data_IF_408077235292
#
_entry.id   IF_408077235292
#
_cell.length_a   1.000
_cell.length_b   1.000
_cell.length_c   1.000
_cell.angle_alpha   90.00
_cell.angle_beta   90.00
_cell.angle_gamma   90.00
#
_symmetry.space_group_name_H-M   'P 1'
#
loop_
_entity.id
_entity.type
_entity.pdbx_description
1 polymer ?
#
# COMPACT_ATOMS: atom_id res chain seq x y z
N UNK A 1 -29.83 3.34 20.88
CA UNK A 1 -30.74 3.88 19.43
C UNK A 1 -30.20 4.21 18.53
N UNK A 2 -29.22 3.85 17.73
CA UNK A 2 -29.03 4.27 16.46
C UNK A 2 -29.81 3.73 15.14
N UNK A 3 -30.79 4.94 14.69
CA UNK A 3 -31.40 4.84 13.52
C UNK A 3 -30.22 3.91 12.24
N UNK A 4 -30.89 2.47 12.31
CA UNK A 4 -30.49 1.93 10.85
C UNK A 4 -31.45 3.45 9.57
N UNK A 5 -30.05 4.30 9.02
CA UNK A 5 -30.35 4.54 8.08
C UNK A 5 -31.38 3.87 7.39
N UNK A 6 -32.79 3.98 6.34
CA UNK A 6 -32.83 3.02 5.22
C UNK A 6 -32.43 2.58 4.24
N UNK A 7 -32.12 1.98 4.13
CA UNK A 7 -31.22 1.83 2.47
C UNK A 7 -32.10 1.40 1.84
N UNK A 8 -33.41 2.63 0.90
CA UNK A 8 -33.93 2.58 0.12
C UNK A 8 -33.44 1.48 -0.89
N UNK A 9 -33.33 0.63 -1.42
CA UNK A 9 -33.19 -0.33 -2.44
C UNK A 9 -33.67 0.07 -3.69
N UNK A 10 -33.13 1.32 -3.94
CA UNK A 10 -33.53 2.22 -5.19
C UNK A 10 -33.03 0.69 -6.54
N UNK A 11 -33.41 0.77 -8.18
CA UNK A 11 -33.08 -0.52 -8.79
C UNK A 11 -31.93 -1.09 -8.63
N UNK A 12 -31.39 -1.89 -9.46
CA UNK A 12 -30.03 -2.68 -9.83
C UNK A 12 -29.35 -1.35 -10.30
N UNK A 13 -29.66 -0.65 -11.28
CA UNK A 13 -28.88 0.13 -11.37
C UNK A 13 -28.26 1.70 -10.22
N UNK A 14 -28.75 1.64 -9.28
CA UNK A 14 -28.51 2.56 -8.03
C UNK A 14 -27.03 1.91 -7.88
N UNK A 15 -26.23 3.17 -7.57
CA UNK A 15 -24.69 3.39 -7.32
C UNK A 15 -24.43 2.50 -6.19
N UNK A 16 -24.99 3.15 -5.35
CA UNK A 16 -24.60 2.36 -3.92
C UNK A 16 -24.79 0.88 -3.99
N UNK A 17 -26.14 0.16 -4.68
CA UNK A 17 -25.71 -1.22 -5.13
C UNK A 17 -24.92 -2.05 -5.64
N UNK A 18 -24.33 -1.18 -6.66
CA UNK A 18 -23.15 -1.01 -7.46
C UNK A 18 -21.82 -1.11 -6.63
N UNK A 19 -21.71 -0.57 -5.66
CA UNK A 19 -20.86 0.06 -4.87
C UNK A 19 -20.11 -1.47 -3.62
N UNK A 20 -21.68 -2.04 -3.44
CA UNK A 20 -21.65 -2.88 -2.54
C UNK A 20 -21.18 -4.17 -3.25
N UNK A 21 -21.69 -4.15 -4.71
CA UNK A 21 -21.52 -5.51 -4.92
C UNK A 21 -19.99 -5.33 -5.81
N UNK A 22 -19.16 -4.47 -6.17
CA UNK A 22 -18.05 -3.97 -6.14
C UNK A 22 -17.36 -4.24 -5.57
N UNK A 23 -17.02 -3.78 -3.95
CA UNK A 23 -16.71 -4.41 -2.69
C UNK A 23 -16.46 -5.67 -2.56
N UNK A 24 -17.73 -6.50 -2.42
CA UNK A 24 -17.74 -7.94 -2.84
C UNK A 24 -16.86 -8.54 -3.68
N UNK A 25 -16.87 -8.03 -5.04
CA UNK A 25 -15.80 -8.17 -5.93
C UNK A 25 -14.40 -8.01 -5.63
N UNK A 26 -13.82 -6.85 -5.45
CA UNK A 26 -12.62 -6.53 -5.21
C UNK A 26 -12.03 -7.19 -3.96
N UNK A 27 -12.84 -7.57 -2.84
CA UNK A 27 -12.57 -8.55 -1.82
C UNK A 27 -12.15 -10.00 -2.72
N UNK A 28 -12.64 -10.49 -3.56
CA UNK A 28 -12.36 -11.86 -4.18
C UNK A 28 -10.98 -11.54 -5.12
N UNK A 29 -11.13 -10.71 -5.42
CA UNK A 29 -9.48 -10.46 -6.44
C UNK A 29 -8.22 -10.54 -5.91
N UNK A 30 -8.07 -10.56 -4.12
CA UNK A 30 -7.12 -10.92 -3.45
C UNK A 30 -6.25 -10.07 -3.64
N UNK A 31 -6.82 -8.48 -3.98
CA UNK A 31 -6.11 -7.26 -3.30
C UNK A 31 -5.34 -6.80 -1.97
N UNK A 32 -4.99 -6.39 -1.99
CA UNK A 32 -4.47 -5.72 -0.56
C UNK A 32 -5.74 -5.28 0.00
N UNK A 33 -5.84 -4.93 1.02
CA UNK A 33 -6.74 -4.35 2.25
C UNK A 33 -7.11 -2.61 1.75
N UNK A 34 -5.46 -2.10 1.57
CA UNK A 34 -5.16 -0.61 0.90
C UNK A 34 -5.94 -0.06 0.00
N UNK A 35 -5.67 -1.11 -1.21
CA UNK A 35 -6.12 -1.19 -2.38
C UNK A 35 -7.88 -1.16 -2.13
N UNK A 36 -8.15 -1.86 -1.49
CA UNK A 36 -9.56 -2.20 -1.55
C UNK A 36 -10.61 -0.70 -0.96
N UNK A 37 -9.88 -0.37 0.51
CA UNK A 37 -10.34 0.77 1.14
C UNK A 37 -10.07 2.36 -0.12
N UNK A 38 -9.15 1.76 -0.35
CA UNK A 38 -8.96 3.26 -1.74
C UNK A 38 -9.96 3.68 -2.51
N UNK A 39 -10.25 2.03 -3.10
CA UNK A 39 -11.18 1.70 -4.52
C UNK A 39 -12.30 2.11 -4.36
N UNK A 40 -13.21 1.52 -3.44
CA UNK A 40 -14.56 1.76 -2.82
C UNK A 40 -14.45 2.87 -1.86
N UNK A 41 -13.92 3.43 -1.27
CA UNK A 41 -13.78 4.91 -0.97
C UNK A 41 -14.04 5.94 -1.77
N UNK A 42 -13.36 5.53 -2.76
CA UNK A 42 -13.32 6.66 -4.13
C UNK A 42 -14.44 6.70 -5.11
N UNK A 43 -15.46 5.34 -4.92
CA UNK A 43 -16.80 5.26 -5.59
C UNK A 43 -17.93 5.86 -4.29
N UNK A 44 -17.69 5.75 -3.17
CA UNK A 44 -18.73 6.31 -2.22
C UNK A 44 -18.17 7.55 -2.36
N UNK A 45 -17.18 7.96 -2.23
CA UNK A 45 -16.97 9.47 -2.70
C UNK A 45 -17.37 10.19 -3.87
N UNK A 46 -17.42 9.40 -5.01
CA UNK A 46 -18.15 10.03 -6.33
C UNK A 46 -20.03 9.87 -6.08
N UNK A 47 -19.96 8.98 -5.24
CA UNK A 47 -21.91 8.75 -5.57
C UNK A 47 -22.12 9.92 -4.25
N UNK A 48 -21.32 10.21 -3.25
CA UNK A 48 -21.89 11.45 -2.23
C UNK A 48 -21.20 12.89 -3.08
N UNK A 49 -20.61 12.93 -4.10
CA UNK A 49 -20.38 14.65 -5.02
C UNK A 49 -21.40 14.18 -5.94
N UNK A 50 -22.32 13.29 -6.14
CA UNK A 50 -23.40 13.23 -7.77
C UNK A 50 -24.33 13.73 -6.34
N UNK A 51 -24.49 13.15 -5.77
CA UNK A 51 -26.51 13.71 -4.87
C UNK A 51 -25.74 15.05 -4.57
N UNK A 52 -24.28 15.46 -3.57
CA UNK A 52 -24.53 16.97 -3.35
C UNK A 52 -24.62 17.53 -4.52
N UNK A 53 -24.83 17.23 -5.94
CA UNK A 53 -24.77 18.58 -6.86
C UNK A 53 -26.38 18.21 -7.78
N UNK A 54 -27.08 17.64 -7.29
CA UNK A 54 -28.11 17.14 -7.68
C UNK A 54 -27.78 16.03 -9.23
N UNK A 55 -27.01 15.38 -9.22
CA UNK A 55 -26.81 14.55 -10.76
C UNK A 55 -26.99 12.78 -10.67
N UNK A 56 -27.44 12.52 -11.44
CA UNK A 56 -27.93 11.15 -11.81
C UNK A 56 -27.42 10.23 -10.87
N UNK A 57 -27.88 8.97 -9.89
CA UNK A 57 -27.45 8.89 -9.24
C UNK A 57 -27.83 6.72 -9.67
N UNK A 58 -27.98 6.72 -11.09
CA UNK A 58 -28.08 5.68 -12.05
C UNK A 58 -27.26 5.24 -12.40
N UNK A 59 -26.40 4.02 -12.69
CA UNK A 59 -25.08 3.98 -13.01
C UNK A 59 -25.14 3.90 -14.26
N UNK A 60 -26.48 3.75 -15.18
CA UNK A 60 -26.59 3.98 -16.77
C UNK A 60 -26.71 5.16 -17.09
N UNK A 61 -27.29 6.34 -16.10
CA UNK A 61 -27.66 7.73 -16.48
C UNK A 61 -26.31 8.28 -16.33
N UNK A 62 -25.08 7.92 -16.32
CA UNK A 62 -23.88 8.40 -15.30
C UNK A 62 -23.00 8.30 -17.12
N UNK A 63 -22.53 9.80 -17.29
CA UNK A 63 -22.06 10.39 -18.43
C UNK A 63 -20.63 10.72 -17.93
N UNK A 64 -19.51 11.39 -18.99
CA UNK A 64 -18.52 10.81 -18.92
C UNK A 64 -18.61 12.59 -18.48
N UNK A 65 -18.57 13.84 -18.37
CA UNK A 65 -18.90 14.68 -18.04
C UNK A 65 -19.27 14.71 -16.27
N UNK A 66 -20.44 14.30 -15.62
CA UNK A 66 -20.57 14.03 -14.19
C UNK A 66 -19.15 13.44 -13.56
N UNK A 67 -18.28 12.36 -13.99
CA UNK A 67 -16.99 11.89 -13.83
C UNK A 67 -15.81 13.07 -14.29
N UNK A 68 -16.11 14.00 -15.47
CA UNK A 68 -15.08 15.46 -15.31
C UNK A 68 -15.03 16.23 -14.70
N UNK A 69 -16.61 16.63 -13.85
CA UNK A 69 -16.59 17.04 -13.33
C UNK A 69 -16.49 17.29 -11.66
N UNK A 70 -16.41 15.88 -11.22
CA UNK A 70 -15.35 15.05 -10.09
C UNK A 70 -14.28 15.57 -10.14
N UNK A 71 -13.76 14.90 -10.48
CA UNK A 71 -12.19 14.97 -10.91
C UNK A 71 -11.67 16.75 -11.18
N UNK A 72 -12.71 17.47 -11.85
CA UNK A 72 -12.44 18.80 -11.61
C UNK A 72 -12.24 19.59 -10.10
N UNK A 73 -13.03 18.85 -9.28
CA UNK A 73 -13.36 19.36 -7.79
C UNK A 73 -12.48 18.66 -7.24
N UNK A 74 -11.58 17.61 -7.37
CA UNK A 74 -10.60 16.71 -6.75
C UNK A 74 -9.21 17.86 -6.69
N UNK A 75 -9.28 18.11 -8.19
CA UNK A 75 -7.87 19.42 -8.42
C UNK A 75 -8.01 19.93 -8.07
N UNK A 76 -9.48 20.96 -7.45
CA UNK A 76 -9.26 22.33 -6.64
C UNK A 76 -8.76 21.92 -5.34
N UNK A 77 -9.24 20.53 -4.81
CA UNK A 77 -9.22 20.38 -2.60
C UNK A 77 -7.78 20.05 -2.99
N UNK A 78 -7.16 18.55 -3.65
CA UNK A 78 -6.17 17.58 -3.84
C UNK A 78 -4.94 17.70 -4.58
N UNK A 79 -3.82 17.07 -4.28
CA UNK A 79 -2.53 17.39 -5.05
C UNK A 79 -3.39 16.58 -6.47
N UNK A 80 -2.37 16.97 -7.59
CA UNK A 80 -3.09 15.60 -8.84
C UNK A 80 -2.99 14.65 -8.89
N UNK A 81 -1.27 13.91 -7.32
CA UNK A 81 -1.21 12.75 -7.07
C UNK A 81 -2.88 11.95 -6.62
N UNK A 82 -3.48 12.62 -5.76
CA UNK A 82 -4.04 12.26 -5.04
C UNK A 82 -5.61 11.99 -5.97
N UNK A 83 -5.83 12.84 -7.00
CA UNK A 83 -6.89 13.19 -7.88
C UNK A 83 -6.69 11.62 -8.71
N UNK A 84 -5.24 11.52 -9.26
CA UNK A 84 -5.33 10.27 -10.28
C UNK A 84 -5.42 9.06 -9.29
N UNK A 85 -5.44 8.98 -8.36
CA UNK A 85 -5.35 7.90 -7.50
C UNK A 85 -7.05 7.54 -7.45
N UNK A 86 -7.59 8.53 -7.47
CA UNK A 86 -9.14 8.95 -7.53
C UNK A 86 -9.75 8.39 -8.60
N UNK A 87 -9.36 8.47 -9.68
CA UNK A 87 -9.25 8.62 -11.18
C UNK A 87 -9.06 7.33 -11.35
N UNK A 88 -8.29 6.55 -10.71
CA UNK A 88 -8.06 4.89 -10.77
C UNK A 88 -8.90 4.14 -10.27
N UNK A 89 -9.18 4.51 -8.77
CA UNK A 89 -10.18 3.86 -8.04
C UNK A 89 -11.91 3.62 -8.92
N UNK A 90 -11.74 4.98 -9.73
CA UNK A 90 -13.04 5.14 -10.70
C UNK A 90 -13.04 4.26 -12.01
N UNK A 91 -12.15 4.64 -12.30
CA UNK A 91 -11.61 3.45 -13.82
C UNK A 91 -12.12 2.01 -13.55
N UNK A 92 -11.54 1.40 -12.15
CA UNK A 92 -11.72 -0.24 -11.75
C UNK A 92 -12.75 -0.06 -11.23
N UNK A 93 -13.67 0.55 -10.86
CA UNK A 93 -15.35 0.71 -10.54
C UNK A 93 -16.33 0.86 -12.04
N UNK A 94 -15.71 1.22 -12.99
CA UNK A 94 -16.50 1.64 -14.16
C UNK A 94 -16.05 0.39 -15.33
N UNK A 95 -14.90 -0.34 -15.21
CA UNK A 95 -14.38 -1.30 -15.88
C UNK A 95 -15.11 -2.96 -15.07
N UNK A 96 -15.39 -2.63 -13.94
CA UNK A 96 -16.13 -3.73 -13.56
C UNK A 96 -17.79 -3.74 -13.18
N UNK A 97 -18.49 -2.13 -13.67
CA UNK A 97 -19.78 -2.19 -14.02
C UNK A 97 -20.01 -2.70 -15.63
N UNK A 98 -19.60 -2.38 -16.45
CA UNK A 98 -18.86 -2.49 -17.53
C UNK A 98 -19.12 -4.54 -17.91
N UNK A 99 -18.39 -5.03 -17.06
CA UNK A 99 -17.89 -6.39 -16.77
C UNK A 99 -19.29 -6.88 -16.77
N UNK A 100 -19.82 -6.76 -15.91
CA UNK A 100 -21.11 -7.43 -15.26
C UNK A 100 -22.62 -7.05 -16.13
N UNK A 101 -22.46 -5.91 -16.86
CA UNK A 101 -23.05 -5.41 -17.99
C UNK A 101 -24.49 -4.64 -17.24
N UNK A 102 -23.88 -3.96 -16.28
CA UNK A 102 -25.21 -2.68 -15.66
C UNK A 102 -25.33 -1.39 -16.65
N UNK A 103 -23.61 -1.36 -17.44
CA UNK A 103 -23.81 -0.35 -18.39
C UNK A 103 -23.02 -1.01 -19.80
N UNK A 104 -23.59 -0.68 -21.14
CA UNK A 104 -23.15 -0.80 -22.06
C UNK A 104 -21.46 -0.11 -22.57
N UNK A 105 -20.96 0.80 -22.02
CA UNK A 105 -20.21 1.72 -22.43
C UNK A 105 -19.85 2.30 -20.90
N UNK A 106 -18.26 2.23 -20.57
CA UNK A 106 -17.86 3.30 -19.59
C UNK A 106 -18.06 4.53 -19.96
N UNK A 107 -18.57 5.30 -18.71
CA UNK A 107 -18.59 6.85 -19.08
C UNK A 107 -16.97 7.27 -19.32
N UNK A 108 -15.89 6.22 -18.48
CA UNK A 108 -14.26 6.90 -18.68
C UNK A 108 -14.13 5.92 -19.52
N UNK A 109 -14.41 5.56 -20.60
CA UNK A 109 -13.87 4.87 -22.35
C UNK A 109 -13.17 6.25 -22.63
N UNK A 110 -12.00 6.26 -22.97
CA UNK A 110 -11.29 7.20 -23.89
C UNK A 110 -10.63 8.73 -22.84
N UNK A 111 -10.98 8.27 -21.92
CA UNK A 111 -10.52 9.70 -21.00
C UNK A 111 -9.07 9.42 -20.67
N UNK A 112 -8.94 10.58 -19.76
CA UNK A 112 -7.27 10.46 -19.81
C UNK A 112 -7.00 10.90 -18.33
N UNK A 113 -6.10 10.40 -17.41
CA UNK A 113 -6.26 10.56 -15.99
C UNK A 113 -5.28 11.77 -15.35
N UNK A 114 -5.38 12.48 -14.84
CA UNK A 114 -4.77 13.85 -14.47
C UNK A 114 -3.25 13.66 -14.54
N UNK A 115 -3.01 14.79 -15.14
CA UNK A 115 -1.31 15.06 -15.26
C UNK A 115 -0.48 15.00 -13.42
N UNK A 116 0.60 14.13 -13.02
CA UNK A 116 0.83 14.37 -11.80
C UNK A 116 2.26 14.74 -12.93
N UNK A 117 2.72 15.76 -11.99
CA UNK A 117 4.00 16.69 -12.54
C UNK A 117 4.96 15.49 -11.98
N UNK A 118 6.01 15.62 -12.64
CA UNK A 118 7.03 14.36 -11.84
C UNK A 118 8.18 14.85 -10.95
N UNK A 119 7.77 14.90 -9.64
CA UNK A 119 8.86 15.16 -8.49
C UNK A 119 9.58 14.06 -8.28
N UNK A 120 10.74 14.05 -8.76
CA UNK A 120 11.53 12.97 -8.21
C UNK A 120 12.19 13.80 -6.68
N UNK A 121 12.17 12.11 -5.72
CA UNK A 121 12.88 12.37 -4.28
C UNK A 121 14.06 13.13 -4.69
N UNK A 122 14.45 14.51 -3.62
CA UNK A 122 15.98 14.03 -3.85
C UNK A 122 16.83 13.15 -3.48
N UNK A 123 18.02 12.78 -4.02
CA UNK A 123 18.95 11.75 -4.10
C UNK A 123 19.61 12.29 -2.81
N UNK A 124 19.88 10.38 -2.08
CA UNK A 124 20.94 10.66 -0.91
C UNK A 124 22.04 10.99 -1.47
N UNK A 125 22.99 11.60 -0.70
CA UNK A 125 24.21 11.95 -0.69
C UNK A 125 25.59 10.84 -0.51
N UNK A 126 26.55 10.25 -0.77
CA UNK A 126 27.27 9.45 0.27
C UNK A 126 27.19 9.99 1.77
N UNK A 127 27.23 11.58 1.65
CA UNK A 127 27.55 11.80 3.08
C UNK A 127 26.77 11.94 3.72
N UNK A 128 25.43 12.18 3.51
CA UNK A 128 24.14 12.11 4.05
C UNK A 128 23.97 10.61 4.53
N UNK A 129 24.45 9.51 3.83
CA UNK A 129 23.97 8.29 4.13
C UNK A 129 25.49 7.90 5.43
N UNK A 130 26.52 8.66 5.25
CA UNK A 130 27.96 8.09 6.49
C UNK A 130 26.83 8.84 7.66
N UNK A 131 26.39 10.27 7.50
CA UNK A 131 25.95 10.68 8.88
C UNK A 131 24.47 9.91 9.36
N UNK A 132 23.76 9.64 8.64
CA UNK A 132 22.83 8.43 9.13
C UNK A 132 23.35 7.35 9.61
N UNK A 133 24.20 6.67 9.23
CA UNK A 133 24.99 5.71 10.00
C UNK A 133 25.69 5.62 11.13
N UNK A 134 26.32 6.54 11.17
CA UNK A 134 27.09 7.33 12.28
C UNK A 134 25.96 7.59 13.63
N UNK A 135 24.67 8.34 13.07
CA UNK A 135 23.71 8.73 13.80
C UNK A 135 23.00 7.23 14.52
N UNK A 136 22.97 6.23 14.22
CA UNK A 136 22.52 5.10 14.27
C UNK A 136 23.50 3.67 14.86
N UNK A 137 24.24 4.20 14.67
CA UNK A 137 25.80 4.11 15.24
C UNK A 137 26.77 4.20 16.26
N UNK A 138 25.96 5.12 16.87
CA UNK A 138 26.04 6.11 18.60
C UNK A 138 26.43 5.37 19.45
N UNK A 139 26.12 4.20 19.69
CA UNK A 139 26.30 3.61 20.93
C UNK A 139 26.49 1.68 20.52
N UNK A 140 26.41 0.63 21.75
CA UNK A 140 26.41 -0.47 21.37
C UNK A 140 25.18 -1.15 21.92
N UNK A 141 24.42 -0.85 22.41
CA UNK A 141 22.97 -1.16 23.14
C UNK A 141 22.06 -1.30 22.32
N UNK A 142 20.96 -1.94 21.83
CA UNK A 142 19.84 -2.95 21.22
C UNK A 142 19.53 -1.94 20.11
N UNK A 143 19.23 -0.48 20.32
CA UNK A 143 18.40 -0.24 19.58
C UNK A 143 19.11 0.21 18.46
N UNK A 144 20.50 1.10 18.57
CA UNK A 144 21.75 1.43 18.03
C UNK A 144 21.90 0.13 17.16
N UNK A 145 22.18 -1.16 17.78
CA UNK A 145 22.29 -2.26 16.76
C UNK A 145 21.21 -2.57 15.55
N UNK A 146 19.90 -2.82 16.07
CA UNK A 146 18.96 -2.49 15.08
C UNK A 146 18.83 -1.43 14.25
N UNK A 147 19.10 -0.37 14.64
CA UNK A 147 18.94 0.57 13.79
C UNK A 147 19.87 0.40 12.83
N UNK A 148 20.73 0.55 13.40
CA UNK A 148 22.30 0.34 12.29
C UNK A 148 21.78 -0.59 10.96
N UNK A 149 21.67 -1.98 11.31
CA UNK A 149 21.23 -2.95 11.14
C UNK A 149 20.27 -2.96 9.64
N UNK A 150 19.08 -2.22 10.34
CA UNK A 150 17.72 -1.71 9.68
C UNK A 150 18.44 -0.87 8.63
N UNK A 151 19.05 0.06 8.79
CA UNK A 151 19.44 1.19 7.77
C UNK A 151 20.43 0.56 6.93
N UNK A 152 20.92 -0.03 7.06
CA UNK A 152 22.09 -0.91 6.12
C UNK A 152 21.75 -1.95 5.02
N UNK A 153 20.40 -2.78 5.70
CA UNK A 153 19.37 -3.41 4.91
C UNK A 153 19.01 -2.96 3.65
N UNK A 154 18.47 -1.22 4.18
CA UNK A 154 18.09 -0.44 3.03
C UNK A 154 18.57 0.17 2.69
N UNK A 155 19.76 0.72 3.01
CA UNK A 155 21.42 0.81 1.61
C UNK A 155 21.62 -0.28 0.64
N UNK A 156 21.68 -1.65 1.13
CA UNK A 156 22.21 -2.33 0.15
C UNK A 156 21.26 -3.17 -0.87
N UNK A 157 19.57 -3.26 -0.38
CA UNK A 157 18.62 -3.76 -0.74
C UNK A 157 17.59 -2.72 -1.75
N UNK A 158 17.81 -1.61 -1.43
CA UNK A 158 16.76 -0.82 -2.02
C UNK A 158 15.25 -1.32 -1.73
N UNK A 159 14.86 -1.99 -0.91
CA UNK A 159 13.59 -2.77 -0.23
C UNK A 159 12.31 -1.94 -0.15
N UNK A 160 11.25 -1.93 -0.09
CA UNK A 160 10.18 -1.18 0.26
C UNK A 160 10.11 -1.55 2.15
N UNK A 161 9.71 -0.52 2.53
CA UNK A 161 9.42 -0.38 3.79
C UNK A 161 9.10 -1.81 4.15
N UNK A 162 7.79 -1.69 4.04
CA UNK A 162 6.87 -3.26 4.51
C UNK A 162 7.90 -4.71 3.91
N UNK A 163 8.70 -4.66 2.90
CA UNK A 163 9.25 -5.97 2.54
C UNK A 163 10.49 -6.57 3.70
N UNK A 164 10.65 -5.37 4.19
CA UNK A 164 11.68 -4.81 5.37
C UNK A 164 11.21 -4.83 6.94
N UNK A 165 10.25 -4.55 6.92
CA UNK A 165 9.70 -4.44 8.11
C UNK A 165 8.80 -6.12 8.58
N UNK A 166 8.44 -6.75 7.63
CA UNK A 166 8.07 -8.09 7.98
C UNK A 166 9.15 -9.22 7.75
N UNK A 167 10.33 -8.83 7.74
CA UNK A 167 11.65 -9.51 7.58
C UNK A 167 11.08 -10.71 9.08
N UNK A 168 10.99 -12.06 9.05
CA UNK A 168 11.02 -12.91 10.27
C UNK A 168 12.26 -13.42 10.23
N UNK A 169 12.68 -13.84 11.68
CA UNK A 169 13.41 -14.52 12.38
C UNK A 169 13.48 -15.52 13.18
N UNK A 170 13.32 -17.11 12.64
CA UNK A 170 13.29 -17.81 13.51
C UNK A 170 14.68 -18.97 14.11
N UNK A 171 14.99 -18.60 15.36
CA UNK A 171 16.32 -18.93 15.45
C UNK A 171 16.71 -20.72 15.24
N UNK A 172 15.58 -21.39 15.74
CA UNK A 172 15.28 -22.71 15.56
C UNK A 172 14.84 -23.83 14.09
N UNK A 173 13.88 -22.46 13.44
CA UNK A 173 13.18 -23.55 12.23
C UNK A 173 13.97 -22.42 10.97
N UNK A 174 14.83 -23.01 9.74
CA UNK A 174 15.71 -22.40 8.93
C UNK A 174 14.48 -22.81 7.38
N UNK A 175 13.26 -23.29 7.75
CA UNK A 175 12.34 -23.42 6.35
C UNK A 175 11.66 -22.12 6.56
N UNK A 176 11.63 -21.47 8.05
CA UNK A 176 10.31 -20.31 7.86
C UNK A 176 11.42 -19.28 7.90
N UNK A 177 12.76 -19.30 8.29
CA UNK A 177 13.58 -17.99 8.18
C UNK A 177 13.89 -17.12 7.21
N UNK A 178 13.50 -15.90 7.04
CA UNK A 178 13.72 -15.00 5.71
C UNK A 178 14.72 -14.52 6.03
N UNK A 179 16.04 -14.66 6.99
CA UNK A 179 17.26 -14.22 7.06
C UNK A 179 18.33 -15.10 6.98
N UNK A 180 18.94 -15.34 5.96
CA UNK A 180 19.98 -16.27 5.75
C UNK A 180 21.38 -15.10 5.81
N UNK A 181 22.43 -15.64 6.62
CA UNK A 181 23.92 -14.42 7.01
C UNK A 181 24.54 -15.88 6.14
N UNK A 182 24.73 -16.69 6.02
CA UNK A 182 25.81 -16.87 5.52
C UNK A 182 25.65 -17.06 4.16
N UNK A 183 24.50 -17.19 3.30
CA UNK A 183 24.38 -16.84 2.21
C UNK A 183 24.14 -15.47 1.67
N UNK A 184 24.13 -14.96 2.74
CA UNK A 184 24.25 -13.30 2.24
C UNK A 184 22.95 -12.65 1.50
N UNK A 185 21.75 -13.36 2.17
CA UNK A 185 20.11 -13.24 1.38
C UNK A 185 19.14 -12.85 2.32
N UNK A 186 18.54 -11.76 2.18
CA UNK A 186 16.91 -12.01 2.56
C UNK A 186 15.72 -12.46 1.53
N UNK A 187 14.84 -13.38 2.44
CA UNK A 187 13.67 -13.80 1.67
C UNK A 187 12.43 -12.40 2.09
N UNK A 188 12.08 -11.75 1.12
CA UNK A 188 11.19 -11.09 1.05
C UNK A 188 9.71 -11.27 0.69
N UNK A 189 8.53 -10.76 1.31
CA UNK A 189 7.03 -11.15 0.13
C UNK A 189 6.72 -9.42 -0.41
N UNK A 190 6.80 -9.41 -1.99
CA UNK A 190 6.48 -7.80 -2.68
C UNK A 190 5.48 -8.34 -3.01
N UNK A 191 5.07 -7.21 -3.95
CA UNK A 191 4.15 -6.49 -4.38
C UNK A 191 3.18 -8.17 -5.01
N UNK A 192 1.64 -8.09 -4.97
CA UNK A 192 1.27 -8.71 -5.35
C UNK A 192 1.38 -10.64 -4.41
N UNK A 193 1.82 -10.51 -3.52
CA UNK A 193 2.01 -11.63 -2.73
C UNK A 193 3.53 -12.76 -2.80
N UNK A 194 4.22 -12.09 -3.89
CA UNK A 194 5.22 -12.90 -4.86
C UNK A 194 6.55 -12.44 -3.68
N UNK A 195 6.93 -13.74 -3.44
CA UNK A 195 8.60 -13.47 -2.82
C UNK A 195 9.49 -13.53 -4.04
N UNK A 196 10.79 -12.52 -3.24
CA UNK A 196 11.93 -12.20 -4.23
C UNK A 196 12.91 -12.70 -3.06
N UNK A 197 14.01 -13.01 -3.35
CA UNK A 197 15.54 -12.89 -2.64
C UNK A 197 16.39 -11.41 -2.65
N UNK A 198 16.91 -11.10 -2.10
CA UNK A 198 17.40 -9.73 -2.24
C UNK A 198 18.86 -10.27 -1.41
N UNK A 199 19.68 -9.78 -2.05
CA UNK A 199 21.19 -9.60 -1.69
C UNK A 199 21.49 -9.10 -0.79
N UNK A 200 22.75 -9.03 0.02
CA UNK A 200 23.34 -8.60 1.57
C UNK A 200 24.28 -8.46 0.92
N UNK A 201 25.22 -7.21 1.56
CA UNK A 201 26.78 -7.29 1.25
C UNK A 201 26.97 -7.23 2.41
N UNK A 202 29.25 -7.76 2.83
CA UNK A 202 29.60 -8.35 3.86
C UNK A 202 29.19 -7.24 5.32
N UNK A 203 29.21 -5.97 5.17
CA UNK A 203 28.88 -4.82 6.13
C UNK A 203 27.63 -4.96 6.78
N UNK A 204 26.56 -5.03 6.23
CA UNK A 204 25.07 -5.72 6.43
C UNK A 204 24.80 -6.58 6.72
N UNK A 205 25.21 -8.11 6.50
CA UNK A 205 25.91 -9.18 7.28
C UNK A 205 26.16 -8.60 8.49
N UNK A 206 27.72 -8.65 8.56
CA UNK A 206 28.17 -8.61 10.29
C UNK A 206 27.26 -7.81 11.11
N UNK A 207 26.16 -6.79 10.33
CA UNK A 207 25.41 -5.51 11.40
C UNK A 207 24.10 -5.83 11.41
N UNK A 208 23.59 -7.19 10.90
CA UNK A 208 22.82 -7.89 11.30
C UNK A 208 23.21 -9.00 12.30
N UNK A 209 24.50 -9.55 12.51
CA UNK A 209 24.89 -10.41 13.24
C UNK A 209 24.97 -10.02 14.54
N UNK A 210 25.64 -8.77 14.64
CA UNK A 210 25.41 -7.57 15.96
C UNK A 210 24.43 -7.36 16.20
N UNK A 211 23.41 -7.43 15.80
CA UNK A 211 22.00 -7.31 16.33
C UNK A 211 21.38 -8.58 16.72
N UNK A 212 21.64 -9.37 15.77
CA UNK A 212 20.88 -10.56 16.50
C UNK A 212 21.58 -11.63 17.53
N UNK A 213 22.38 -11.26 17.88
CA UNK A 213 23.04 -11.68 18.89
C UNK A 213 22.61 -11.00 20.66
N UNK A 214 22.71 -9.67 20.23
CA UNK A 214 21.90 -8.91 20.98
C UNK A 214 20.38 -9.57 21.20
N UNK A 215 19.54 -9.73 19.64
CA UNK A 215 17.68 -10.05 19.77
C UNK A 215 17.85 -11.52 20.91
N UNK A 216 18.91 -12.31 20.43
CA UNK A 216 19.08 -13.46 21.03
C UNK A 216 19.12 -13.39 22.59
N UNK A 217 19.81 -12.57 23.60
CA UNK A 217 20.09 -12.37 25.02
C UNK A 217 18.58 -11.73 25.22
N UNK A 218 17.63 -11.49 24.48
CA UNK A 218 16.32 -10.60 25.14
C UNK A 218 15.67 -11.86 25.54
N UNK A 219 14.62 -12.11 26.37
CA UNK A 219 13.59 -13.05 26.99
C UNK A 219 12.52 -12.56 25.97
N UNK A 220 11.81 -11.89 25.03
CA UNK A 220 11.25 -11.31 24.46
C UNK A 220 11.13 -12.05 22.93
N UNK A 221 12.83 -12.09 22.28
CA UNK A 221 12.93 -11.93 20.91
C UNK A 221 12.25 -14.05 20.75
N UNK A 222 12.04 -14.82 21.01
CA UNK A 222 11.29 -16.08 21.37
C UNK A 222 9.82 -15.37 20.92
N UNK A 223 9.43 -14.40 21.59
CA UNK A 223 7.96 -14.62 21.42
C UNK A 223 7.37 -14.15 20.13
N UNK A 224 7.97 -13.32 19.54
CA UNK A 224 7.89 -12.91 18.10
C UNK A 224 8.56 -12.95 17.04
N UNK A 225 8.21 -13.71 15.81
CA UNK A 225 9.04 -14.20 14.87
C UNK A 225 9.73 -12.96 13.90
N UNK A 226 8.89 -11.65 14.48
CA UNK A 226 9.56 -10.48 13.48
C UNK A 226 10.73 -10.02 14.00
N UNK A 227 11.95 -9.56 12.89
CA UNK A 227 12.96 -9.70 13.25
C UNK A 227 13.19 -8.36 13.98
N UNK A 228 12.46 -7.39 13.82
CA UNK A 228 13.05 -5.96 14.21
C UNK A 228 12.30 -5.66 15.44
N UNK A 229 11.02 -6.79 15.61
CA UNK A 229 10.71 -6.15 17.59
C UNK A 229 11.34 -7.35 18.65
N UNK A 230 12.10 -6.44 19.10
CA UNK A 230 12.33 -6.94 20.75
C UNK A 230 12.17 -6.35 21.94
N UNK A 231 11.09 -5.48 22.15
CA UNK A 231 10.76 -4.49 23.43
C UNK A 231 9.80 -5.67 24.27
#
# INVERSE_FOLDING_TARGET
VRRASSVDIKSVGDLCVNIDSFELHIRAENLSPATLVAYSGTARQFHSYLVDHGMPSDVADIRREHVESFIADLLLKWKPATANNRYRGLQSFFKWTLEEGEVKTSPMANMKPPRIPENHPPVLREDDLKHLLATCEHSQDFESRRDAALIRVFIDTGARLSEIANLRCFPDDDTNNDVDLVGGILRVLGKGRRERILSIGAKTVRALDRYLRLRRARRTSQLFPWLWLGV
#
